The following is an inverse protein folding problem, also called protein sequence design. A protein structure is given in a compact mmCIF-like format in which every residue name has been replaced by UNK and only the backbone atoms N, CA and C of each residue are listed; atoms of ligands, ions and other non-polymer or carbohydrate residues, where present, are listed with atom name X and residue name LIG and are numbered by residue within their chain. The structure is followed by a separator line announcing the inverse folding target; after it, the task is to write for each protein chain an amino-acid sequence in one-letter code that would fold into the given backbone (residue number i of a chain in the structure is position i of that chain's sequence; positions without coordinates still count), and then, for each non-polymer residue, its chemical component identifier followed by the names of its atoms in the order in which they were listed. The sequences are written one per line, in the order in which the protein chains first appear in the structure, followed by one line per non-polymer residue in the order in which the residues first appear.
data_IF_895813495950
#
_entry.id   IF_895813495950
#
_cell.length_a   1.000
_cell.length_b   1.000
_cell.length_c   1.000
_cell.angle_alpha   90.00
_cell.angle_beta   90.00
_cell.angle_gamma   90.00
#
_symmetry.space_group_name_H-M   'P 1'
#
loop_
_entity.id
_entity.type
_entity.pdbx_description
1 polymer ?
#
# COMPACT_ATOMS: atom_id res chain seq x y z
N UNK A 1 3.82 -14.38 -43.86
CA UNK A 1 3.00 -14.67 -43.47
C UNK A 1 3.99 -14.39 -41.70
N UNK A 2 2.63 -13.55 -41.43
CA UNK A 2 2.55 -12.91 -39.68
C UNK A 2 2.53 -14.23 -38.76
N UNK A 3 2.60 -14.43 -37.71
CA UNK A 3 2.16 -15.71 -37.24
C UNK A 3 1.15 -14.43 -36.14
N UNK A 4 -0.01 -14.45 -35.84
CA UNK A 4 -0.84 -14.13 -35.35
C UNK A 4 -0.39 -14.95 -33.88
N UNK A 5 -0.04 -14.26 -32.74
CA UNK A 5 0.47 -14.89 -31.09
C UNK A 5 -1.33 -14.90 -30.74
N UNK A 6 -1.65 -15.59 -30.45
CA UNK A 6 -2.38 -16.41 -30.07
C UNK A 6 -2.95 -15.97 -28.50
N UNK A 7 -3.12 -14.79 -28.19
CA UNK A 7 -3.29 -14.09 -27.29
C UNK A 7 -4.72 -14.97 -26.17
N UNK A 8 -3.96 -16.03 -25.13
CA UNK A 8 -4.46 -17.00 -24.27
C UNK A 8 -5.39 -16.15 -23.50
N UNK A 9 -6.80 -15.51 -23.75
CA UNK A 9 -7.88 -15.07 -22.79
C UNK A 9 -7.77 -16.08 -21.45
N UNK A 10 -6.68 -16.25 -20.58
CA UNK A 10 -6.99 -16.80 -19.08
C UNK A 10 -8.15 -16.35 -18.90
N UNK A 11 -9.27 -16.54 -18.54
CA UNK A 11 -10.93 -16.59 -18.09
C UNK A 11 -10.97 -16.10 -16.55
N UNK A 12 -11.20 -15.25 -16.20
CA UNK A 12 -11.45 -15.12 -14.94
C UNK A 12 -11.33 -15.99 -13.91
N UNK A 13 -11.18 -16.24 -12.55
CA UNK A 13 -11.73 -17.11 -12.01
C UNK A 13 -13.25 -16.85 -11.78
N UNK A 14 -14.23 -17.72 -11.25
CA UNK A 14 -15.64 -17.45 -11.03
C UNK A 14 -15.56 -16.74 -9.87
N UNK A 15 -16.46 -15.66 -9.56
CA UNK A 15 -16.54 -15.16 -8.47
C UNK A 15 -16.46 -16.35 -7.41
N UNK A 16 -17.32 -17.03 -6.92
CA UNK A 16 -17.41 -18.32 -6.10
C UNK A 16 -16.41 -18.93 -5.71
N UNK A 17 -15.53 -19.27 -6.87
CA UNK A 17 -14.31 -19.90 -6.42
C UNK A 17 -13.35 -18.75 -5.88
N UNK A 18 -13.26 -17.87 -6.55
CA UNK A 18 -12.09 -16.61 -5.50
C UNK A 18 -12.58 -16.65 -4.06
N UNK A 19 -14.17 -16.35 -4.07
CA UNK A 19 -14.51 -16.61 -2.50
C UNK A 19 -14.10 -17.89 -1.78
N UNK A 20 -14.30 -18.91 -2.20
CA UNK A 20 -13.67 -20.00 -1.80
C UNK A 20 -11.98 -20.12 -1.70
N UNK A 21 -11.50 -19.80 -2.34
CA UNK A 21 -9.95 -19.35 -2.07
C UNK A 21 -9.72 -18.38 -0.99
N UNK A 22 -10.09 -17.44 -0.64
CA UNK A 22 -10.46 -16.60 0.39
C UNK A 22 -10.51 -17.18 1.44
N UNK A 23 -11.52 -18.01 1.91
CA UNK A 23 -12.34 -18.94 3.03
C UNK A 23 -11.34 -20.12 3.29
N UNK A 24 -10.46 -20.73 2.27
CA UNK A 24 -9.26 -21.32 2.73
C UNK A 24 -8.12 -20.99 3.27
N UNK A 25 -7.96 -19.16 2.55
CA UNK A 25 -6.62 -18.57 3.49
C UNK A 25 -7.21 -18.28 4.84
N UNK A 26 -8.54 -18.05 4.90
CA UNK A 26 -9.00 -17.42 6.23
C UNK A 26 -8.76 -18.56 7.25
N UNK A 27 -9.08 -20.41 6.81
CA UNK A 27 -9.03 -21.35 7.44
C UNK A 27 -7.71 -21.72 7.86
N UNK A 28 -6.47 -21.23 6.85
CA UNK A 28 -5.28 -21.94 7.21
C UNK A 28 -4.79 -20.68 8.09
N UNK A 29 -5.20 -19.29 8.26
CA UNK A 29 -4.44 -18.28 8.88
C UNK A 29 -5.21 -18.99 10.88
N UNK A 30 -6.69 -19.50 10.81
CA UNK A 30 -7.00 -20.09 12.10
C UNK A 30 -6.51 -20.60 12.91
N UNK A 31 -6.27 -21.72 12.12
CA UNK A 31 -5.43 -22.66 11.98
C UNK A 31 -3.90 -22.76 12.84
N UNK A 32 -3.08 -21.77 12.06
CA UNK A 32 -1.54 -21.50 12.72
C UNK A 32 -2.15 -20.21 13.74
N UNK A 33 -2.72 -19.96 14.44
CA UNK A 33 -3.52 -19.30 15.27
C UNK A 33 -2.84 -17.96 15.04
N UNK A 34 -3.75 -17.62 13.95
CA UNK A 34 -3.11 -16.00 13.21
C UNK A 34 -4.32 -15.33 12.80
N UNK A 35 -5.66 -15.72 13.80
CA UNK A 35 -6.86 -15.62 13.37
C UNK A 35 -7.13 -13.96 13.44
N UNK A 36 -7.46 -13.50 12.26
CA UNK A 36 -7.61 -11.67 12.09
C UNK A 36 -8.97 -11.12 13.11
N UNK A 37 -9.79 -12.05 13.09
CA UNK A 37 -11.16 -11.76 13.53
C UNK A 37 -11.04 -11.86 15.18
N UNK A 38 -9.85 -11.88 16.10
CA UNK A 38 -9.90 -11.99 17.35
C UNK A 38 -9.05 -10.97 17.55
N UNK A 39 -8.56 -10.32 16.82
CA UNK A 39 -8.29 -8.53 17.09
C UNK A 39 -9.18 -7.79 17.47
N UNK A 40 -9.75 -7.48 18.35
CA UNK A 40 -11.13 -5.93 18.74
C UNK A 40 -10.42 -5.15 18.82
N UNK A 41 -9.13 -4.24 18.64
CA UNK A 41 -8.31 -3.57 18.94
C UNK A 41 -7.29 -3.28 18.40
N UNK A 42 -7.28 -2.34 17.48
CA UNK A 42 -5.85 -1.68 16.85
C UNK A 42 -5.19 0.02 17.58
N UNK A 43 -4.59 0.42 17.55
CA UNK A 43 -4.00 1.40 18.58
C UNK A 43 -3.64 2.18 17.31
N UNK A 44 -4.55 3.03 16.59
CA UNK A 44 -4.00 3.98 15.43
C UNK A 44 -3.53 5.48 16.10
N UNK A 45 -2.65 5.60 15.89
CA UNK A 45 -1.77 7.13 16.38
C UNK A 45 -2.73 7.91 14.83
N UNK A 46 -2.76 7.98 13.85
CA UNK A 46 -3.01 9.00 13.08
C UNK A 46 -3.55 8.47 11.56
N UNK A 47 -4.52 9.33 10.91
CA UNK A 47 -5.10 9.01 9.80
C UNK A 47 -4.28 9.51 8.75
N UNK A 48 -4.74 9.21 7.34
CA UNK A 48 -3.70 9.07 6.39
C UNK A 48 -3.57 10.78 6.06
N UNK A 49 -4.82 11.54 6.42
CA UNK A 49 -4.68 13.39 5.40
C UNK A 49 -3.23 13.81 6.75
N UNK A 50 -3.71 13.68 7.83
CA UNK A 50 -2.37 13.71 8.95
C UNK A 50 -1.35 13.31 9.08
N UNK A 51 -0.81 11.98 8.41
CA UNK A 51 0.77 11.44 8.16
C UNK A 51 1.06 12.12 7.31
N UNK A 52 0.32 12.98 5.95
CA UNK A 52 1.22 13.83 4.74
C UNK A 52 1.08 14.72 5.75
N UNK A 53 0.14 15.76 6.72
CA UNK A 53 0.38 17.18 6.58
C UNK A 53 2.10 17.39 7.71
N UNK A 54 1.96 16.11 8.40
CA UNK A 54 3.07 15.84 9.74
C UNK A 54 4.08 15.88 8.75
N UNK A 55 4.29 14.98 8.10
CA UNK A 55 5.87 15.05 7.29
C UNK A 55 6.20 15.88 6.16
N UNK A 56 5.00 16.80 5.64
CA UNK A 56 5.32 18.13 4.75
C UNK A 56 5.92 19.11 5.78
N UNK A 57 5.56 19.02 6.88
CA UNK A 57 5.58 20.32 8.01
C UNK A 57 7.20 20.00 8.34
N UNK A 58 7.31 18.69 9.03
CA UNK A 58 8.66 17.98 9.52
C UNK A 58 9.83 18.62 8.42
N UNK A 59 9.28 17.89 7.18
CA UNK A 59 10.06 18.18 5.72
C UNK A 59 10.62 19.54 5.31
N UNK A 60 9.91 20.52 5.45
CA UNK A 60 10.15 22.14 6.09
C UNK A 60 10.60 22.36 7.07
N UNK A 61 10.16 22.08 8.01
CA UNK A 61 11.50 22.29 9.56
C UNK A 61 12.50 21.74 9.08
N UNK A 62 13.63 20.69 8.87
CA UNK A 62 14.12 20.19 8.49
C UNK A 62 15.44 20.21 7.12
N UNK A 63 14.80 20.84 6.25
CA UNK A 63 15.21 20.93 4.72
C UNK A 63 14.62 22.55 3.80
N UNK A 64 13.78 22.96 4.95
CA UNK A 64 13.93 24.77 4.50
C UNK A 64 13.09 24.47 2.96
N UNK A 65 13.60 25.49 2.61
CA UNK A 65 13.23 26.07 1.18
C UNK A 65 14.59 25.27 0.30
N UNK A 66 14.59 24.21 -0.02
CA UNK A 66 16.01 23.94 -0.48
C UNK A 66 15.00 23.40 -1.85
N UNK A 67 15.98 24.25 -2.92
CA UNK A 67 15.28 24.00 -4.20
C UNK A 67 15.36 22.54 -4.84
N UNK A 68 14.89 22.75 -5.90
CA UNK A 68 15.03 21.29 -6.70
C UNK A 68 16.60 21.20 -7.57
N UNK A 69 17.25 19.98 -7.31
CA UNK A 69 18.59 19.93 -8.42
C UNK A 69 17.88 20.57 -9.70
N UNK A 70 19.54 21.75 -9.70
CA UNK A 70 19.26 22.14 -11.18
C UNK A 70 20.18 21.24 -12.05
N UNK A 71 19.16 20.58 -12.85
CA UNK A 71 19.80 19.83 -13.67
C UNK A 71 20.65 20.51 -15.48
N UNK A 72 20.19 21.57 -15.17
CA UNK A 72 20.38 22.59 -16.99
C UNK A 72 22.06 22.35 -17.70
N UNK A 73 22.27 21.36 -18.48
CA UNK A 73 23.58 20.99 -18.99
C UNK A 73 24.52 19.99 -18.71
N UNK A 74 23.46 19.31 -17.26
CA UNK A 74 24.09 17.77 -17.67
C UNK A 74 23.93 17.04 -18.95
N UNK A 75 24.68 16.09 -18.94
CA UNK A 75 24.21 14.69 -19.43
C UNK A 75 23.27 14.06 -18.57
N UNK A 76 22.56 13.14 -19.31
CA UNK A 76 22.06 12.18 -18.56
C UNK A 76 22.05 11.35 -17.30
N UNK A 77 23.28 10.79 -17.52
CA UNK A 77 24.02 10.17 -16.13
C UNK A 77 24.27 11.10 -15.19
N UNK A 78 24.76 12.30 -15.54
CA UNK A 78 25.13 13.62 -14.99
C UNK A 78 24.33 13.87 -13.60
N UNK A 79 23.02 14.15 -14.53
CA UNK A 79 21.91 14.78 -14.38
C UNK A 79 20.63 13.32 -12.57
N UNK A 80 20.89 12.17 -13.28
CA UNK A 80 20.51 10.98 -12.58
C UNK A 80 21.80 10.88 -11.21
N UNK A 81 22.65 11.28 -11.33
CA UNK A 81 23.99 10.63 -10.32
C UNK A 81 23.44 12.49 -9.14
N UNK A 82 23.54 13.66 -10.00
CA UNK A 82 22.99 14.37 -9.05
C UNK A 82 21.54 14.72 -8.34
N UNK A 83 20.76 13.88 -8.60
CA UNK A 83 19.09 14.10 -8.26
C UNK A 83 19.11 12.63 -6.90
N UNK A 84 20.10 11.51 -7.79
CA UNK A 84 19.99 10.28 -6.67
C UNK A 84 21.28 10.88 -5.09
N UNK A 85 22.10 12.05 -5.43
CA UNK A 85 23.28 12.45 -4.02
C UNK A 85 21.79 13.57 -3.64
N UNK A 86 21.55 14.61 -4.08
CA UNK A 86 20.39 15.35 -3.34
C UNK A 86 18.88 14.17 -2.39
N UNK A 87 18.46 13.08 -3.15
CA UNK A 87 17.92 12.38 -2.89
C UNK A 87 18.54 11.70 -1.33
N UNK A 88 19.39 11.29 -1.35
CA UNK A 88 19.89 10.74 -0.28
C UNK A 88 20.51 11.33 1.08
N UNK A 89 21.04 12.60 0.70
CA UNK A 89 21.21 13.49 1.71
C UNK A 89 19.95 14.06 2.11
N UNK A 90 18.85 14.46 1.61
CA UNK A 90 17.78 14.67 2.25
C UNK A 90 16.88 13.55 2.94
N UNK A 91 16.82 12.51 2.13
CA UNK A 91 16.56 11.26 2.97
C UNK A 91 17.49 11.47 4.72
N UNK A 92 18.78 11.16 4.42
CA UNK A 92 19.66 10.86 6.07
C UNK A 92 19.56 11.83 6.55
N UNK A 93 18.67 12.94 6.15
CA UNK A 93 18.21 13.98 7.11
C UNK A 93 17.12 13.40 7.77
N UNK A 94 15.78 13.42 7.12
CA UNK A 94 15.08 13.16 7.48
C UNK A 94 15.14 11.51 8.13
N UNK A 95 15.81 10.77 7.85
CA UNK A 95 15.68 9.25 8.91
C UNK A 95 16.88 9.72 10.11
N UNK A 96 17.66 10.60 10.49
CA UNK A 96 17.47 10.97 12.20
C UNK A 96 16.45 11.45 12.63
N UNK A 97 15.56 11.94 12.00
CA UNK A 97 14.42 12.17 12.89
C UNK A 97 13.14 11.52 12.37
N UNK A 98 13.15 10.53 12.22
CA UNK A 98 11.86 9.59 11.98
C UNK A 98 10.57 9.96 13.01
N UNK A 99 9.50 10.15 11.93
CA UNK A 99 8.19 10.18 12.37
C UNK A 99 7.54 8.82 12.69
N UNK A 100 7.74 8.29 13.73
CA UNK A 100 6.76 6.96 13.95
C UNK A 100 5.10 7.13 13.72
N UNK A 101 4.44 6.46 12.80
CA UNK A 101 2.97 6.35 12.69
C UNK A 101 2.33 5.20 12.88
N UNK A 102 1.04 4.85 13.31
CA UNK A 102 0.63 3.40 13.72
C UNK A 102 -0.45 4.32 12.63
N UNK A 103 -1.29 3.00 11.39
CA UNK A 103 -2.65 3.49 11.22
C UNK A 103 -3.22 2.64 10.29
N UNK A 104 -4.32 2.23 10.09
CA UNK A 104 -5.19 0.96 9.74
C UNK A 104 -6.21 1.34 8.21
N UNK A 105 -6.16 0.54 7.83
CA UNK A 105 -7.24 0.70 6.51
C UNK A 105 -7.32 -0.15 5.48
N UNK A 106 -7.85 -0.20 4.72
CA UNK A 106 -8.31 -0.97 3.57
C UNK A 106 -7.78 -1.28 2.53
N UNK A 107 -6.61 -2.20 2.35
CA UNK A 107 -5.65 -2.59 1.02
C UNK A 107 -6.44 -2.27 0.02
N UNK A 108 -5.91 -1.75 -0.62
CA UNK A 108 -7.25 -0.94 -2.22
C UNK A 108 -5.99 -1.54 -3.27
N UNK A 109 -4.76 -1.72 -3.35
CA UNK A 109 -3.82 -1.88 -4.42
C UNK A 109 -2.69 -2.76 -3.76
N UNK A 110 -2.24 -3.40 -4.42
CA UNK A 110 -0.67 -4.46 -3.90
C UNK A 110 0.09 -4.45 -5.41
N UNK A 111 1.40 -4.25 -5.02
CA UNK A 111 2.80 -4.50 -6.20
C UNK A 111 3.40 -5.21 -5.16
N UNK A 112 3.90 -6.56 -5.62
CA UNK A 112 4.76 -6.94 -5.17
C UNK A 112 6.09 -7.19 -6.25
N UNK A 113 7.46 -7.15 -5.71
CA UNK A 113 8.67 -6.65 -6.50
C UNK A 113 9.82 -8.02 -5.76
N UNK A 114 9.73 -8.53 -5.77
CA UNK A 114 10.54 -9.77 -5.04
C UNK A 114 10.78 -9.77 -3.75
N UNK A 115 11.58 -8.88 -3.04
CA UNK A 115 12.06 -8.58 -1.81
C UNK A 115 11.61 -7.69 -1.09
N UNK A 116 10.74 -6.63 -1.90
CA UNK A 116 9.86 -5.96 -1.44
C UNK A 116 8.34 -5.68 -2.22
N UNK A 117 7.65 -4.78 -1.49
CA UNK A 117 6.23 -4.58 -2.06
C UNK A 117 5.86 -3.12 -1.80
N UNK A 118 5.26 -2.56 -2.54
CA UNK A 118 3.75 -1.44 -2.19
C UNK A 118 2.52 -2.46 -2.34
N UNK A 119 1.92 -1.27 -1.23
CA UNK A 119 0.58 -1.22 -1.19
C UNK A 119 0.12 0.20 -0.93
N UNK A 120 -1.30 0.39 -1.32
CA UNK A 120 -2.22 1.30 -0.78
C UNK A 120 -3.15 1.45 0.01
N UNK A 121 -2.98 1.64 1.25
CA UNK A 121 -4.05 1.28 2.21
C UNK A 121 -5.12 3.03 1.91
N UNK A 122 -6.07 2.17 2.48
CA UNK A 122 -7.15 3.81 2.15
C UNK A 122 -8.13 3.41 3.22
N UNK A 123 -7.89 4.54 4.20
CA UNK A 123 -8.97 4.72 5.30
C UNK A 123 -10.10 5.94 5.08
N UNK A 124 -10.70 6.54 6.38
CA UNK A 124 -11.67 7.35 5.83
C UNK A 124 -11.41 8.64 5.30
N UNK A 125 -10.21 9.03 5.29
CA UNK A 125 -9.43 10.38 5.32
C UNK A 125 -8.75 10.23 3.99
N UNK A 126 -8.04 8.96 3.48
CA UNK A 126 -7.90 9.37 2.12
C UNK A 126 -6.81 7.72 1.74
N UNK A 127 -5.96 7.95 1.03
CA UNK A 127 -5.11 6.86 0.52
C UNK A 127 -3.58 7.18 0.97
N UNK A 128 -2.87 6.18 1.79
CA UNK A 128 -1.39 6.09 1.89
C UNK A 128 -0.83 5.16 1.12
N UNK A 129 0.42 5.59 0.91
CA UNK A 129 1.64 4.15 0.56
C UNK A 129 2.21 3.50 1.30
N UNK A 130 2.43 2.09 1.33
CA UNK A 130 2.96 1.88 2.46
C UNK A 130 4.08 0.99 1.44
N UNK A 131 5.20 0.75 2.06
CA UNK A 131 6.31 0.46 1.21
C UNK A 131 6.79 -1.10 2.56
N UNK A 132 6.76 -2.08 1.95
CA UNK A 132 6.57 -3.32 3.09
C UNK A 132 8.15 -3.56 2.13
N UNK A 133 8.93 -4.08 3.31
CA UNK A 133 10.07 -5.11 2.92
C UNK A 133 10.35 -5.90 3.89
N UNK A 134 10.82 -7.07 3.20
CA UNK A 134 11.07 -8.54 3.27
C UNK A 134 12.06 -8.21 5.21
N UNK A 135 13.28 -7.53 4.82
CA UNK A 135 14.05 -7.34 5.70
C UNK A 135 13.62 -6.45 6.72
N UNK A 136 12.76 -5.65 6.95
CA UNK A 136 12.17 -4.88 8.29
C UNK A 136 11.05 -5.88 8.71
N UNK A 137 9.89 -6.58 7.87
CA UNK A 137 9.23 -7.30 9.10
C UNK A 137 9.20 -9.00 8.67
N UNK A 138 10.25 -8.90 8.52
CA UNK A 138 10.46 -10.54 8.28
C UNK A 138 9.86 -11.62 7.00
N UNK A 139 10.60 -12.88 7.42
CA UNK A 139 10.23 -13.55 6.01
C UNK A 139 8.49 -14.25 5.90
N UNK A 140 8.40 -14.39 7.06
CA UNK A 140 7.12 -15.52 7.40
C UNK A 140 6.16 -14.28 7.44
N UNK A 141 6.36 -12.79 8.51
CA UNK A 141 5.25 -11.68 7.82
C UNK A 141 5.03 -10.99 6.21
N UNK A 142 6.54 -11.43 5.65
CA UNK A 142 6.06 -11.23 4.32
C UNK A 142 5.91 -11.89 3.39
N UNK A 143 5.75 -13.25 3.82
CA UNK A 143 5.27 -14.59 3.00
C UNK A 143 3.76 -14.69 3.20
N UNK A 144 3.04 -14.20 4.06
CA UNK A 144 1.87 -14.13 4.53
C UNK A 144 1.48 -12.86 4.29
N UNK A 145 2.01 -11.27 3.94
CA UNK A 145 1.60 -10.45 2.73
C UNK A 145 1.36 -11.08 1.36
N UNK A 146 2.63 -11.69 0.74
CA UNK A 146 2.35 -12.29 -0.31
C UNK A 146 0.90 -12.61 -0.72
N UNK A 147 0.44 -13.53 0.22
CA UNK A 147 -1.17 -14.34 0.07
C UNK A 147 -1.89 -13.74 0.06
N UNK A 148 -2.25 -12.16 1.26
CA UNK A 148 -3.13 -11.42 1.53
C UNK A 148 -3.92 -10.96 0.17
N UNK A 149 -5.01 -10.21 -0.29
CA UNK A 149 -6.16 -10.22 -0.66
C UNK A 149 -6.57 -9.15 -1.07
N UNK A 150 -6.75 -7.86 -2.01
CA UNK A 150 -6.69 -6.82 -1.80
C UNK A 150 -8.79 -6.47 -1.06
N UNK A 151 -9.15 -5.55 -0.84
CA UNK A 151 -9.84 -5.69 0.20
C UNK A 151 -9.60 -5.81 1.52
N UNK A 152 -8.79 -6.56 1.90
CA UNK A 152 -8.02 -7.25 3.56
C UNK A 152 -7.92 -5.60 4.05
N UNK A 153 -8.20 -5.50 5.28
CA UNK A 153 -7.95 -4.67 6.04
C UNK A 153 -6.77 -4.79 6.90
N UNK A 154 -5.24 -3.61 6.84
CA UNK A 154 -4.72 -4.15 7.93
C UNK A 154 -4.25 -2.92 8.61
N UNK A 155 -3.05 -3.43 9.64
CA UNK A 155 -2.78 -1.91 10.70
C UNK A 155 -1.68 -2.09 10.24
N UNK A 156 -0.92 -1.04 10.35
CA UNK A 156 0.57 -1.04 9.89
C UNK A 156 1.08 0.18 11.02
N UNK A 157 2.65 -0.03 11.39
CA UNK A 157 3.61 0.55 12.24
C UNK A 157 4.97 0.55 11.47
N UNK A 158 4.87 2.00 11.66
CA UNK A 158 6.74 2.06 10.49
C UNK A 158 6.69 3.71 10.88
N UNK A 159 7.71 4.10 9.95
CA UNK A 159 7.77 5.57 9.77
C UNK A 159 7.87 6.07 8.43
N UNK A 160 7.22 7.93 8.47
CA UNK A 160 7.16 8.36 7.21
C UNK A 160 8.07 8.26 6.41
N UNK A 161 8.38 8.14 4.99
CA UNK A 161 9.57 8.43 4.28
C UNK A 161 9.02 9.43 2.77
N UNK A 162 9.83 10.06 2.15
CA UNK A 162 9.23 9.97 0.74
C UNK A 162 10.19 8.94 -0.23
N UNK A 163 9.71 8.70 -0.87
CA UNK A 163 9.98 7.66 -2.19
C UNK A 163 11.15 8.37 -3.51
N UNK A 164 11.82 8.08 -3.32
CA UNK A 164 12.10 8.43 -5.14
C UNK A 164 11.47 9.29 -6.13
N UNK A 165 10.68 8.88 -6.25
CA UNK A 165 9.22 9.14 -7.01
C UNK A 165 8.74 10.60 -6.56
N UNK A 166 8.61 10.86 -5.47
CA UNK A 166 8.06 12.08 -4.90
C UNK A 166 7.28 11.84 -3.66
N UNK A 167 6.33 10.22 -3.86
CA UNK A 167 5.64 10.02 -3.32
C UNK A 167 5.95 9.75 -1.50
N UNK A 168 5.23 10.44 -0.69
CA UNK A 168 4.84 9.88 0.72
C UNK A 168 4.43 8.90 1.25
N UNK A 169 5.26 8.01 2.10
CA UNK A 169 4.98 6.48 2.01
C UNK A 169 5.19 5.92 3.57
N UNK A 170 4.90 5.22 3.87
CA UNK A 170 5.17 4.78 4.97
C UNK A 170 5.94 3.37 5.21
N UNK A 171 7.38 3.18 5.63
CA UNK A 171 8.31 2.31 5.38
C UNK A 171 7.69 1.57 6.66
N UNK A 172 6.66 0.39 6.20
CA UNK A 172 6.27 -0.64 7.46
C UNK A 172 7.51 -1.70 7.77
N UNK A 173 7.48 -1.24 9.40
CA UNK A 173 8.18 -2.32 10.22
C UNK A 173 7.10 -3.28 11.08
N UNK A 174 5.94 -3.14 11.02
CA UNK A 174 5.44 -4.23 11.84
C UNK A 174 3.63 -3.85 10.56
N UNK A 175 3.57 -5.57 10.68
CA UNK A 175 2.32 -5.36 9.51
C UNK A 175 1.28 -6.68 9.93
N UNK A 176 0.03 -6.04 10.64
CA UNK A 176 -1.18 -7.28 11.18
C UNK A 176 -2.43 -6.87 10.12
N UNK A 177 -2.69 -8.02 9.92
CA UNK A 177 -4.02 -8.42 9.02
C UNK A 177 -4.78 -8.10 10.53
N UNK A 178 -6.40 -7.20 9.94
CA UNK A 178 -7.12 -6.72 11.02
C UNK A 178 -8.40 -7.25 10.99
N UNK A 179 -8.59 -7.69 9.64
CA UNK A 179 -9.76 -8.32 8.96
C UNK A 179 -9.58 -8.62 7.64
N UNK A 180 -9.98 -10.18 7.13
CA UNK A 180 -9.83 -10.32 5.82
C UNK A 180 -11.02 -10.21 4.96
N UNK A 181 -10.86 -9.99 3.79
CA UNK A 181 -11.85 -9.73 3.07
C UNK A 181 -12.15 -11.05 2.40
N UNK A 182 -13.51 -11.56 2.47
CA UNK A 182 -14.21 -12.59 1.97
C UNK A 182 -14.74 -12.24 0.38
N UNK A 183 -15.09 -11.37 0.33
CA UNK A 183 -15.99 -10.74 -0.84
C UNK A 183 -15.14 -10.46 -1.49
N UNK A 184 -15.01 -10.55 -2.70
CA UNK A 184 -14.19 -9.98 -3.94
C UNK A 184 -15.02 -8.00 -4.39
N UNK A 185 -13.59 -7.46 -4.03
CA UNK A 185 -14.01 -6.21 -4.70
C UNK A 185 -14.42 -6.12 -6.19
N UNK A 186 -15.47 -5.28 -6.41
CA UNK A 186 -15.59 -4.90 -8.26
C UNK A 186 -13.72 -4.80 -8.83
N UNK A 187 -13.90 -4.95 -10.37
CA UNK A 187 -12.51 -4.26 -10.79
C UNK A 187 -12.54 -3.04 -10.62
N UNK A 188 -10.96 -2.07 -10.43
CA UNK A 188 -10.98 -0.81 -10.00
C UNK A 188 -11.31 -0.18 -11.03
N UNK A 189 -10.50 -0.35 -12.59
CA UNK A 189 -10.81 0.66 -13.27
C UNK A 189 -12.16 1.62 -13.75
N UNK A 190 -12.90 0.80 -13.07
CA UNK A 190 -14.51 1.68 -14.31
C UNK A 190 -15.32 1.90 -12.53
N UNK A 191 -15.14 1.45 -11.57
CA UNK A 191 -15.59 1.55 -9.74
C UNK A 191 -17.06 0.68 -10.18
N UNK A 192 -18.34 1.22 -9.45
CA UNK A 192 -19.56 0.33 -9.81
C UNK A 192 -20.22 1.40 -10.76
N UNK A 193 -20.15 1.82 -11.52
CA UNK A 193 -21.41 2.12 -12.55
C UNK A 193 -22.95 2.00 -12.49
N UNK A 194 -22.65 0.26 -12.79
CA UNK A 194 -24.67 0.26 -12.35
C UNK A 194 -25.43 1.17 -11.14
N UNK A 195 -26.21 1.79 -11.81
CA UNK A 195 -27.22 2.46 -10.69
C UNK A 195 -27.79 1.58 -9.61
N UNK A 196 -28.20 0.51 -10.38
CA UNK A 196 -29.06 -0.50 -9.32
C UNK A 196 -28.15 -1.00 -8.30
N UNK A 197 -26.71 -1.59 -8.57
CA UNK A 197 -26.04 -2.34 -7.33
C UNK A 197 -25.24 -1.46 -6.74
N UNK A 198 -25.04 -0.05 -7.44
CA UNK A 198 -25.14 1.09 -6.02
C UNK A 198 -25.84 0.98 -4.97
N UNK A 199 -27.35 1.05 -5.76
CA UNK A 199 -27.89 1.43 -4.56
C UNK A 199 -28.35 0.02 -3.41
N UNK A 200 -28.10 -1.58 -4.02
CA UNK A 200 -28.29 -2.67 -3.62
C UNK A 200 -26.94 -2.70 -2.60
N UNK A 201 -25.65 -2.25 -3.12
CA UNK A 201 -24.85 -2.75 -2.38
C UNK A 201 -24.20 -1.36 -2.19
N UNK A 202 -24.51 -0.88 -1.43
CA UNK A 202 -24.30 1.08 -0.93
C UNK A 202 -23.10 0.57 -0.45
N UNK A 203 -22.67 -0.56 0.67
CA UNK A 203 -21.57 -0.44 1.36
C UNK A 203 -20.34 -0.81 0.60
N UNK A 204 -20.44 -1.89 -0.61
CA UNK A 204 -19.34 -1.57 -1.70
C UNK A 204 -19.11 0.12 -2.43
N UNK A 205 -20.27 0.14 -3.05
CA UNK A 205 -20.23 2.01 -3.69
C UNK A 205 -19.27 2.14 -2.68
N UNK A 206 -19.16 2.97 -1.63
CA UNK A 206 -18.56 3.42 -0.56
C UNK A 206 -17.24 3.33 -0.11
N UNK A 207 -16.84 1.82 -0.73
CA UNK A 207 -15.39 1.71 -0.95
C UNK A 207 -14.84 2.10 -1.67
N UNK A 208 -15.64 1.60 -3.38
CA UNK A 208 -15.27 1.51 -4.72
C UNK A 208 -15.28 3.35 -5.07
N UNK A 209 -16.12 3.67 -4.91
CA UNK A 209 -16.79 5.39 -5.33
C UNK A 209 -16.04 6.35 -4.14
N UNK A 210 -15.29 6.68 -2.97
CA UNK A 210 -15.24 7.27 -2.11
C UNK A 210 -15.68 8.68 -2.20
#
# INVERSE_FOLDING_TARGET
RKKVADNKNQAQPDVNEQIKVRMDKLAALQEAGKDPFQITKYDVTHHTDEIRAIYEAHEKELLGDRPEVNTDGMDEQQAREAVNADYNERRAIMDASPIEVSFAGRMMFKRVMGKASFCNIADLKGRMQAYISRDAIGDDAYADFKKSDIGDIYGIKGFIFRTKTGEISVHAEQLTLLSKSLQVLPEKFHGITDTDMRYRQRYVDLIMNP
#
